data_IF_800486753199
#
_entry.id   IF_800486753199
#
_cell.length_a   1.000
_cell.length_b   1.000
_cell.length_c   1.000
_cell.angle_alpha   90.00
_cell.angle_beta   90.00
_cell.angle_gamma   90.00
#
_symmetry.space_group_name_H-M   'P 1'
#
loop_
_entity.id
_entity.type
_entity.pdbx_description
1 polymer ?
#
# COMPACT_ATOMS: atom_id res chain seq x y z
N UNK A 1 10.13 7.24 -2.62
CA UNK A 1 10.76 5.58 -2.05
C UNK A 1 10.76 5.02 -0.96
N UNK A 2 11.27 6.35 -0.04
CA UNK A 2 10.93 5.68 1.46
C UNK A 2 9.90 4.98 1.94
N UNK A 3 8.71 6.28 1.81
CA UNK A 3 7.56 5.89 2.21
C UNK A 3 7.53 4.28 1.66
N UNK A 4 7.36 4.08 0.32
CA UNK A 4 7.31 2.56 0.35
C UNK A 4 7.92 1.62 0.77
N UNK A 5 9.34 1.73 1.22
CA UNK A 5 10.11 1.11 2.29
C UNK A 5 9.36 0.81 3.28
N UNK A 6 8.29 1.77 4.09
CA UNK A 6 7.81 2.30 5.76
C UNK A 6 6.65 0.73 5.37
N UNK A 7 5.82 1.23 4.04
CA UNK A 7 4.80 0.59 3.99
C UNK A 7 5.23 -0.77 3.89
N UNK A 8 6.57 -1.03 3.07
CA UNK A 8 6.52 -2.96 2.91
C UNK A 8 7.15 -3.11 4.30
N UNK A 9 8.16 -2.47 5.03
CA UNK A 9 8.21 -3.17 6.75
C UNK A 9 6.77 -3.31 7.65
N UNK A 10 5.90 -2.35 6.68
CA UNK A 10 4.59 -2.78 8.01
C UNK A 10 3.64 -4.28 7.56
N UNK A 11 3.91 -4.39 6.58
CA UNK A 11 3.63 -5.64 5.69
C UNK A 11 4.05 -6.70 6.27
N UNK A 12 5.54 -6.45 7.21
CA UNK A 12 6.23 -7.43 7.40
C UNK A 12 5.57 -7.53 9.16
N UNK A 13 4.96 -6.80 9.59
CA UNK A 13 4.11 -7.01 10.81
C UNK A 13 2.70 -7.16 10.61
N UNK A 14 2.08 -6.22 10.03
CA UNK A 14 0.89 -6.06 9.89
C UNK A 14 0.04 -6.96 8.65
N UNK A 15 -0.68 -8.11 8.69
CA UNK A 15 -1.10 -8.77 7.39
C UNK A 15 -2.05 -8.15 6.56
N UNK A 16 -2.82 -7.11 7.60
CA UNK A 16 -4.15 -6.76 7.41
C UNK A 16 -3.60 -5.60 5.86
N UNK A 17 -2.32 -5.26 6.17
CA UNK A 17 -1.85 -4.08 5.27
C UNK A 17 -1.38 -4.64 3.92
N UNK A 18 -0.14 -6.15 4.27
CA UNK A 18 -0.28 -6.67 3.50
C UNK A 18 -0.97 -7.23 2.37
N UNK A 19 -2.43 -7.56 2.81
CA UNK A 19 -4.08 -8.36 2.14
C UNK A 19 -4.30 -7.04 1.24
N UNK A 20 -4.44 -5.84 1.98
CA UNK A 20 -4.49 -4.87 1.01
C UNK A 20 -3.32 -4.23 -0.13
N UNK A 21 -2.22 -4.41 0.58
CA UNK A 21 -1.01 -4.14 -1.04
C UNK A 21 -1.08 -4.56 -1.91
N UNK A 22 -1.47 -6.15 -1.23
CA UNK A 22 -1.56 -7.43 -2.13
C UNK A 22 -2.91 -7.25 -3.45
N UNK A 23 -3.97 -6.95 -2.89
CA UNK A 23 -5.32 -6.91 -3.26
C UNK A 23 -5.09 -5.52 -4.25
N UNK A 24 -4.43 -4.68 -3.83
CA UNK A 24 -4.54 -3.46 -4.93
C UNK A 24 -3.24 -3.80 -6.63
N UNK A 25 -2.08 -4.52 -5.95
CA UNK A 25 -1.28 -4.60 -6.66
C UNK A 25 -1.67 -5.63 -8.17
N UNK A 26 -2.84 -6.80 -7.95
CA UNK A 26 -3.10 -7.07 -8.68
C UNK A 26 -4.03 -6.78 -9.58
N UNK A 27 -4.84 -5.51 -9.12
CA UNK A 27 -5.91 -4.47 -10.08
C UNK A 27 -4.91 -4.29 -11.22
N UNK A 28 -6.17 -4.59 -12.05
CA UNK A 28 -6.17 -3.76 -13.78
C UNK A 28 -6.33 -2.26 -13.81
N UNK A 29 -5.61 -2.28 -14.75
CA UNK A 29 -5.34 -0.83 -14.59
C UNK A 29 -7.16 0.32 -14.54
N UNK A 30 -7.83 -0.36 -15.29
CA UNK A 30 -9.55 0.19 -14.99
C UNK A 30 -10.30 -0.32 -13.22
N UNK A 31 -9.90 -1.31 -12.78
CA UNK A 31 -10.36 -1.47 -11.21
C UNK A 31 -9.42 -0.39 -10.40
N UNK A 32 -8.56 -0.21 -10.58
CA UNK A 32 -6.77 0.83 -10.20
C UNK A 32 -7.92 1.95 -10.03
N UNK A 33 -8.59 2.66 -11.17
CA UNK A 33 -8.77 3.44 -11.66
C UNK A 33 -9.97 3.88 -10.77
N UNK A 34 -11.04 3.10 -11.36
CA UNK A 34 -12.51 2.93 -10.29
C UNK A 34 -12.01 2.72 -8.84
N UNK A 35 -10.97 2.44 -8.19
CA UNK A 35 -11.11 1.73 -6.68
C UNK A 35 -10.15 3.15 -6.09
N UNK A 36 -9.53 4.24 -6.88
CA UNK A 36 -9.32 5.56 -6.57
C UNK A 36 -10.11 6.31 -6.53
N UNK A 37 -10.96 6.42 -7.96
CA UNK A 37 -12.21 7.67 -7.65
C UNK A 37 -13.04 7.35 -6.24
N UNK A 38 -13.31 5.69 -6.19
CA UNK A 38 -14.05 5.55 -4.72
C UNK A 38 -13.28 6.29 -3.37
N UNK A 39 -12.16 5.99 -3.51
CA UNK A 39 -11.35 6.09 -2.48
C UNK A 39 -11.21 7.98 -2.33
N UNK A 40 -10.75 8.61 -3.07
CA UNK A 40 -10.70 10.43 -2.99
C UNK A 40 -12.16 10.52 -2.63
N UNK A 41 -13.31 9.73 -3.10
CA UNK A 41 -14.65 10.20 -2.66
C UNK A 41 -15.08 9.68 -1.45
N UNK A 42 -14.65 8.90 -1.38
CA UNK A 42 -14.66 8.45 0.51
C UNK A 42 -14.31 9.12 1.45
N UNK A 43 -12.93 9.69 1.45
CA UNK A 43 -12.23 10.74 2.09
C UNK A 43 -12.35 12.55 1.55
N UNK A 44 -13.30 12.71 0.80
CA UNK A 44 -13.51 13.88 0.66
C UNK A 44 -14.38 14.32 2.12
N UNK A 45 -14.74 13.33 3.00
CA UNK A 45 -16.10 13.80 3.97
C UNK A 45 -15.33 13.75 5.62
N UNK A 46 -14.21 13.29 5.02
CA UNK A 46 -13.31 12.49 6.32
C UNK A 46 -12.01 13.59 6.85
N UNK A 47 -12.15 13.96 7.90
CA UNK A 47 -11.21 14.87 8.89
C UNK A 47 -10.04 14.79 9.66
N UNK A 48 -10.42 13.81 10.43
CA UNK A 48 -9.46 12.90 11.22
C UNK A 48 -8.18 13.16 11.09
N UNK A 49 -7.07 12.89 11.96
CA UNK A 49 -6.09 12.02 11.95
C UNK A 49 -5.61 11.37 11.46
N UNK A 50 -6.43 10.38 12.05
CA UNK A 50 -6.36 8.98 11.36
C UNK A 50 -6.80 8.94 9.71
N UNK A 51 -8.38 9.59 9.47
CA UNK A 51 -8.85 9.76 7.92
C UNK A 51 -7.54 10.27 7.33
N UNK A 52 -6.61 11.06 7.30
CA UNK A 52 -5.70 12.08 6.63
C UNK A 52 -4.08 10.99 6.50
N UNK A 53 -4.30 10.73 7.57
CA UNK A 53 -2.73 9.07 6.89
C UNK A 53 -3.47 8.05 6.30
N UNK A 54 -4.76 7.21 6.98
CA UNK A 54 -5.36 6.42 5.82
C UNK A 54 -5.27 6.58 4.50
N UNK A 55 -6.05 8.09 4.14
CA UNK A 55 -5.80 8.74 2.57
C UNK A 55 -4.74 9.47 2.28
N UNK A 56 -3.16 9.19 3.23
CA UNK A 56 -1.94 9.75 2.61
C UNK A 56 -1.63 7.92 2.10
N UNK A 57 -1.96 7.24 2.96
CA UNK A 57 -1.36 5.78 2.17
C UNK A 57 -2.08 5.04 1.01
N UNK A 58 -3.62 5.28 1.35
CA UNK A 58 -4.36 5.28 -0.55
C UNK A 58 -3.64 5.89 -1.19
N UNK A 59 -3.01 6.96 -1.01
CA UNK A 59 -3.06 8.00 -2.14
C UNK A 59 -1.45 7.10 -2.75
N UNK A 60 -0.44 7.23 -2.23
CA UNK A 60 1.05 6.86 -1.79
C UNK A 60 1.00 5.15 -3.22
N UNK A 61 0.06 4.34 -2.23
CA UNK A 61 -0.35 2.97 -2.84
C UNK A 61 -0.62 2.91 -3.78
N UNK A 62 -2.19 4.15 -4.72
CA UNK A 62 -2.51 3.92 -5.83
C UNK A 62 -1.67 4.87 -6.96
N UNK A 63 -0.78 5.38 -6.44
CA UNK A 63 0.05 5.68 -7.40
C UNK A 63 1.09 4.88 -8.15
N UNK A 64 0.89 4.82 -9.74
CA UNK A 64 1.71 4.41 -10.63
C UNK A 64 1.87 2.96 -10.43
N UNK A 65 2.87 2.36 -10.78
CA UNK A 65 2.96 0.28 -9.27
C UNK A 65 3.58 0.47 -8.42
N UNK A 66 3.14 1.47 -7.71
CA UNK A 66 3.51 1.71 -6.34
C UNK A 66 3.44 0.58 -5.54
N UNK A 67 2.31 -0.08 -5.27
CA UNK A 67 1.76 -1.25 -5.11
C UNK A 67 3.02 -2.31 -5.31
N UNK A 68 3.06 -2.68 -6.65
CA UNK A 68 3.88 -3.82 -7.19
C UNK A 68 5.53 -3.25 -6.58
N UNK A 69 6.11 -2.40 -6.79
CA UNK A 69 7.40 -2.16 -5.69
C UNK A 69 7.07 -2.14 -4.27
N UNK A 70 5.82 -2.06 -3.67
CA UNK A 70 6.10 -2.07 -2.22
C UNK A 70 5.79 -3.75 -2.17
N UNK A 71 5.34 -4.58 -2.66
CA UNK A 71 5.37 -6.21 -2.91
C UNK A 71 6.54 -6.52 -2.99
N UNK A 72 7.79 -5.97 -4.06
CA UNK A 72 8.96 -6.04 -4.33
C UNK A 72 9.77 -6.14 -3.11
N UNK A 73 9.74 -4.78 -2.44
CA UNK A 73 10.15 -4.50 -0.99
C UNK A 73 10.28 -5.59 -0.31
N UNK A 74 8.95 -5.73 0.16
CA UNK A 74 8.57 -6.57 0.59
C UNK A 74 9.36 -8.00 0.88
N UNK A 75 8.97 -8.68 0.03
CA UNK A 75 9.55 -9.76 -0.59
C UNK A 75 10.97 -10.08 -0.26
N UNK A 76 11.99 -8.68 -0.79
CA UNK A 76 13.62 -8.40 -0.24
C UNK A 76 13.75 -8.46 1.10
N UNK A 77 12.53 -7.67 1.86
CA UNK A 77 12.92 -7.53 3.12
C UNK A 77 13.08 -8.87 4.15
N UNK A 78 12.07 -10.22 3.50
CA UNK A 78 11.70 -11.19 4.20
C UNK A 78 12.86 -12.04 3.62
N UNK A 79 13.31 -12.25 2.79
CA UNK A 79 14.23 -12.89 2.13
C UNK A 79 15.78 -12.62 2.61
N UNK A 80 15.75 -11.46 3.18
CA UNK A 80 16.96 -11.04 3.71
C UNK A 80 17.06 -11.09 5.29
N UNK A 81 15.52 -11.08 5.76
CA UNK A 81 15.35 -12.15 7.29
C UNK A 81 15.68 -13.29 7.41
N UNK A 82 15.65 -13.80 6.30
CA UNK A 82 15.52 -15.53 6.77
C UNK A 82 17.00 -16.37 6.39
N UNK A 83 17.85 -15.30 5.38
CA UNK A 83 19.13 -15.58 5.41
C UNK A 83 20.23 -15.51 6.57
N UNK A 84 19.57 -14.68 7.39
CA UNK A 84 20.35 -14.32 8.55
C UNK A 84 20.72 -15.35 9.81
N UNK A 85 19.99 -16.82 9.13
CA UNK A 85 19.55 -18.02 10.46
C UNK A 85 21.20 -18.77 10.04
#
# INVERSE_FOLDING_TARGET
MEELKIIAQTCTNDERIYEIVSSVAQMSDDELSQFRTKVISYFMTKNSPEDKEAYRFYRILLEDQNAKKVLEFYEEIKNNSNNSI
#
